data_IF_008905154548
#
_entry.id   IF_008905154548
#
_cell.length_a   1.000
_cell.length_b   1.000
_cell.length_c   1.000
_cell.angle_alpha   90.00
_cell.angle_beta   90.00
_cell.angle_gamma   90.00
#
_symmetry.space_group_name_H-M   'P 1'
#
loop_
_entity.id
_entity.type
_entity.pdbx_description
1 polymer ?
#
# COMPACT_ATOMS: atom_id res chain seq x y z
N UNK A 1 -31.68 -13.13 63.23
CA UNK A 1 -33.02 -13.85 62.44
C UNK A 1 -32.65 -12.25 61.47
N UNK A 2 -32.78 -12.69 60.10
CA UNK A 2 -33.44 -11.89 59.24
C UNK A 2 -33.29 -12.89 58.28
N UNK A 3 -34.82 -13.18 57.38
CA UNK A 3 -35.32 -14.03 56.44
C UNK A 3 -35.24 -12.62 55.20
N UNK A 4 -34.49 -12.88 54.30
CA UNK A 4 -34.94 -12.07 52.68
C UNK A 4 -34.21 -13.35 51.38
N UNK A 5 -35.62 -13.76 50.82
CA UNK A 5 -36.36 -14.31 49.89
C UNK A 5 -35.10 -14.88 49.22
N UNK A 6 -35.32 -15.83 48.41
CA UNK A 6 -34.53 -16.26 47.01
C UNK A 6 -35.25 -15.66 45.64
N UNK A 7 -34.72 -15.65 44.95
CA UNK A 7 -35.04 -15.01 43.67
C UNK A 7 -35.63 -16.30 42.75
N UNK A 8 -36.29 -17.02 42.83
CA UNK A 8 -36.28 -17.45 41.69
C UNK A 8 -35.93 -17.45 39.81
N UNK A 9 -35.38 -17.09 39.14
CA UNK A 9 -34.76 -17.18 37.93
C UNK A 9 -35.50 -18.28 37.23
N UNK A 10 -36.51 -18.30 36.38
CA UNK A 10 -37.07 -18.99 35.45
C UNK A 10 -36.27 -19.56 34.16
N UNK A 11 -36.21 -20.46 33.64
CA UNK A 11 -35.14 -20.82 32.38
C UNK A 11 -36.01 -20.64 31.10
N UNK A 12 -36.30 -19.68 30.76
CA UNK A 12 -37.17 -18.88 29.65
C UNK A 12 -36.47 -18.28 28.72
N UNK A 13 -35.10 -17.46 28.91
CA UNK A 13 -34.61 -16.39 27.88
C UNK A 13 -33.39 -17.09 27.24
N UNK A 14 -32.61 -18.13 26.77
CA UNK A 14 -31.71 -18.63 26.52
C UNK A 14 -31.14 -19.07 25.32
N UNK A 15 -32.44 -18.54 24.03
CA UNK A 15 -32.51 -19.09 22.79
C UNK A 15 -32.58 -17.83 22.04
N UNK A 16 -32.28 -16.61 22.60
CA UNK A 16 -32.36 -15.29 22.00
C UNK A 16 -31.09 -14.11 21.71
N UNK A 17 -29.72 -14.37 22.15
CA UNK A 17 -28.90 -13.98 22.63
C UNK A 17 -27.59 -14.35 21.75
N UNK A 18 -27.93 -15.42 20.81
CA UNK A 18 -27.08 -16.04 19.92
C UNK A 18 -26.57 -15.74 18.15
N UNK A 19 -27.84 -15.10 17.83
CA UNK A 19 -28.70 -14.79 16.55
C UNK A 19 -28.17 -13.33 16.39
N UNK A 20 -27.52 -12.47 17.07
CA UNK A 20 -27.62 -10.56 17.03
C UNK A 20 -25.77 -10.44 17.14
N UNK A 21 -24.73 -11.36 16.41
CA UNK A 21 -23.48 -11.35 16.41
C UNK A 21 -23.37 -11.38 15.55
N UNK A 22 -23.94 -11.61 14.51
CA UNK A 22 -23.97 -11.82 13.07
C UNK A 22 -24.12 -10.96 11.59
N UNK A 23 -24.07 -10.03 11.97
CA UNK A 23 -24.69 -9.03 11.14
C UNK A 23 -23.95 -7.66 11.07
N UNK A 24 -22.89 -7.50 11.61
CA UNK A 24 -21.40 -6.38 11.88
C UNK A 24 -20.17 -6.55 11.39
N UNK A 25 -20.73 -7.09 10.11
CA UNK A 25 -19.19 -6.94 8.96
C UNK A 25 -20.02 -6.62 7.69
N UNK A 26 -19.26 -5.57 7.21
CA UNK A 26 -19.76 -4.96 5.74
C UNK A 26 -20.66 -4.01 6.20
N UNK A 27 -19.97 -2.72 6.40
CA UNK A 27 -20.17 -1.43 6.19
C UNK A 27 -18.74 -0.75 5.88
N UNK A 28 -18.21 -0.16 5.13
CA UNK A 28 -17.51 0.23 4.88
C UNK A 28 -15.98 -0.33 4.56
N UNK A 29 -15.87 -0.83 3.30
CA UNK A 29 -14.85 -1.44 2.45
C UNK A 29 -14.86 -0.45 0.40
N UNK A 30 -15.89 0.44 0.91
CA UNK A 30 -16.38 1.47 -0.18
C UNK A 30 -16.05 2.56 -0.84
N UNK A 31 -15.61 3.17 0.33
CA UNK A 31 -14.60 4.34 0.45
C UNK A 31 -13.39 4.38 -0.08
N UNK A 32 -12.86 3.55 -0.59
CA UNK A 32 -11.90 3.06 -1.79
C UNK A 32 -11.20 3.29 -3.01
N UNK A 33 -12.88 3.41 -3.41
CA UNK A 33 -13.03 2.96 -4.93
C UNK A 33 -14.50 4.17 -5.63
N UNK A 34 -14.79 4.95 -4.53
CA UNK A 34 -15.64 6.74 -4.94
C UNK A 34 -15.60 7.38 -5.70
N UNK A 35 -14.46 8.05 -4.88
CA UNK A 35 -13.34 9.37 -5.14
C UNK A 35 -12.02 9.30 -5.88
N UNK A 36 -11.91 9.23 -6.99
CA UNK A 36 -10.29 9.67 -7.37
C UNK A 36 -9.73 10.36 -6.47
N UNK A 37 -8.51 9.95 -5.84
CA UNK A 37 -8.02 10.60 -4.77
C UNK A 37 -7.57 11.80 -5.28
N UNK A 38 -8.35 13.12 -5.38
CA UNK A 38 -7.85 14.08 -5.94
C UNK A 38 -6.16 14.20 -5.55
N UNK A 39 -5.52 14.33 -6.87
CA UNK A 39 -4.02 14.16 -7.08
C UNK A 39 -3.75 15.43 -6.26
N UNK A 40 -2.53 15.13 -4.91
CA UNK A 40 -2.22 15.68 -4.28
C UNK A 40 -1.47 17.62 -5.32
N UNK A 41 -1.49 18.25 -5.11
CA UNK A 41 -1.53 19.68 -5.62
C UNK A 41 0.30 20.05 -5.51
N UNK A 42 0.55 19.63 -6.93
CA UNK A 42 2.01 20.05 -6.95
C UNK A 42 2.58 18.86 -7.84
N UNK A 43 2.20 17.26 -8.35
CA UNK A 43 2.74 16.53 -8.73
C UNK A 43 2.50 16.69 -10.36
N UNK A 44 3.64 16.35 -11.09
CA UNK A 44 3.78 16.28 -12.75
C UNK A 44 3.07 14.41 -13.11
N UNK A 45 2.36 14.25 -13.59
CA UNK A 45 1.85 13.32 -14.04
C UNK A 45 2.73 12.61 -15.21
N UNK A 46 2.78 11.13 -15.21
CA UNK A 46 4.05 10.81 -16.25
C UNK A 46 3.23 10.02 -17.29
N UNK A 47 1.74 10.13 -17.63
CA UNK A 47 1.25 9.15 -18.79
C UNK A 47 1.43 9.31 -20.07
N UNK A 48 2.76 10.42 -20.23
CA UNK A 48 3.19 10.92 -21.57
C UNK A 48 4.44 10.20 -21.75
N UNK A 49 4.85 9.89 -20.50
CA UNK A 49 6.32 9.12 -20.71
C UNK A 49 6.37 7.60 -20.75
N UNK A 50 5.25 7.05 -20.26
CA UNK A 50 5.31 5.60 -20.70
C UNK A 50 4.59 4.62 -21.33
N UNK A 51 5.15 5.44 -22.39
CA UNK A 51 5.01 4.57 -23.90
C UNK A 51 5.37 3.20 -24.17
N UNK A 52 6.22 2.65 -23.15
CA UNK A 52 6.38 0.80 -23.58
C UNK A 52 5.23 0.62 -22.57
N UNK A 53 4.97 -0.63 -23.14
CA UNK A 53 4.53 -1.75 -22.44
C UNK A 53 5.75 -2.92 -21.78
N UNK A 54 5.76 -2.71 -20.31
CA UNK A 54 6.38 -3.10 -19.79
C UNK A 54 6.47 -5.16 -19.96
N UNK A 55 7.34 -5.22 -20.70
CA UNK A 55 7.57 -6.62 -20.73
C UNK A 55 8.34 -7.56 -20.02
N UNK A 56 7.31 -8.31 -19.55
CA UNK A 56 7.06 -8.66 -18.17
C UNK A 56 8.39 -10.23 -18.71
N UNK A 57 8.75 -10.53 -19.55
CA UNK A 57 9.02 -11.62 -20.33
C UNK A 57 10.87 -11.30 -19.54
N UNK A 58 10.99 -10.10 -19.64
CA UNK A 58 12.70 -10.24 -19.45
C UNK A 58 12.87 -9.54 -17.81
N UNK A 59 12.38 -10.07 -16.72
CA UNK A 59 11.48 -10.22 -15.62
C UNK A 59 13.17 -10.95 -14.77
N UNK A 60 13.91 -10.35 -14.74
CA UNK A 60 15.19 -11.31 -13.95
C UNK A 60 14.87 -11.92 -12.92
N UNK A 61 14.94 -13.42 -12.89
CA UNK A 61 14.76 -14.14 -12.30
C UNK A 61 15.55 -14.33 -10.92
N UNK A 62 15.04 -13.77 -9.91
CA UNK A 62 16.00 -13.15 -8.43
C UNK A 62 14.75 -12.77 -7.27
N UNK A 63 14.56 -13.84 -6.64
CA UNK A 63 13.88 -13.55 -5.64
C UNK A 63 12.12 -14.11 -5.71
N UNK A 64 11.74 -15.35 -4.96
CA UNK A 64 10.41 -15.79 -4.80
C UNK A 64 9.64 -14.41 -3.65
N UNK A 65 9.20 -12.87 -4.02
CA UNK A 65 8.63 -12.24 -3.02
C UNK A 65 7.39 -12.64 -3.31
N UNK A 66 6.65 -12.46 -1.84
CA UNK A 66 5.33 -13.01 -1.48
C UNK A 66 4.41 -12.12 -2.67
N UNK A 67 2.84 -12.75 -2.89
CA UNK A 67 1.97 -12.12 -3.63
C UNK A 67 1.94 -10.44 -3.35
N UNK A 68 1.84 -10.33 -1.99
CA UNK A 68 2.08 -9.01 -1.38
C UNK A 68 2.48 -8.00 -2.18
N UNK A 69 3.95 -8.66 -2.27
CA UNK A 69 5.21 -7.55 -2.63
C UNK A 69 4.67 -7.50 -4.55
N UNK A 70 4.60 -8.43 -4.83
CA UNK A 70 3.67 -8.73 -6.61
C UNK A 70 2.41 -7.64 -6.60
N UNK A 71 1.47 -7.54 -5.71
CA UNK A 71 0.64 -5.91 -5.86
C UNK A 71 1.24 -4.81 -5.87
N UNK A 72 1.72 -4.61 -5.09
CA UNK A 72 2.87 -3.46 -4.25
C UNK A 72 3.31 -2.65 -5.57
N UNK A 73 4.05 -3.50 -6.30
CA UNK A 73 5.01 -3.44 -7.24
C UNK A 73 4.18 -3.42 -8.55
N UNK A 74 3.25 -4.13 -8.52
CA UNK A 74 2.51 -4.10 -10.09
C UNK A 74 1.16 -2.59 -9.79
N UNK A 75 0.86 -2.54 -8.61
CA UNK A 75 0.42 -1.08 -8.90
C UNK A 75 1.23 0.14 -9.27
N UNK A 76 2.14 0.15 -8.54
CA UNK A 76 3.07 1.29 -8.85
C UNK A 76 3.82 1.41 -10.60
N UNK A 77 3.87 -0.24 -11.31
CA UNK A 77 4.23 -0.24 -12.28
C UNK A 77 3.19 -0.11 -13.20
N UNK A 78 1.75 0.18 -12.73
CA UNK A 78 0.56 0.41 -13.38
C UNK A 78 0.30 1.61 -13.45
N UNK A 79 -0.70 2.25 -14.34
CA UNK A 79 -1.24 3.65 -14.81
C UNK A 79 -2.10 4.28 -13.42
N UNK A 80 -2.22 3.31 -12.78
CA UNK A 80 -2.80 3.63 -11.21
C UNK A 80 -1.79 5.03 -10.05
N UNK A 81 -0.70 4.51 -10.63
CA UNK A 81 0.02 5.22 -9.98
C UNK A 81 1.28 6.33 -11.21
N UNK A 82 0.50 7.93 -10.86
CA UNK A 82 0.72 8.50 -11.58
C UNK A 82 2.46 9.41 -11.83
N UNK A 83 3.07 8.70 -10.64
CA UNK A 83 4.49 9.08 -10.31
C UNK A 83 5.81 8.15 -10.44
N UNK A 84 5.56 7.28 -10.09
CA UNK A 84 6.37 5.64 -10.41
C UNK A 84 6.18 5.62 -12.02
N UNK A 85 8.07 5.97 -12.67
CA UNK A 85 7.68 4.99 -13.48
C UNK A 85 8.03 3.64 -13.59
N UNK A 86 8.88 3.25 -12.68
CA UNK A 86 9.33 1.90 -12.28
C UNK A 86 9.33 1.38 -11.16
N UNK A 87 9.00 0.61 -10.00
CA UNK A 87 9.30 0.12 -8.75
C UNK A 87 9.50 -1.46 -9.14
N UNK A 88 10.76 -1.43 -8.16
CA UNK A 88 11.35 -3.00 -7.64
C UNK A 88 11.54 -3.27 -7.08
N UNK A 89 11.49 -4.37 -6.40
CA UNK A 89 12.36 -5.02 -4.80
C UNK A 89 13.35 -5.36 -4.95
N UNK A 90 14.30 -4.54 -4.22
CA UNK A 90 15.64 -5.29 -4.15
C UNK A 90 15.94 -6.06 -3.18
N UNK A 91 15.00 -5.85 -1.45
CA UNK A 91 14.93 -7.48 -0.45
C UNK A 91 13.31 -7.19 -0.40
N UNK A 92 13.43 -8.21 0.49
CA UNK A 92 11.78 -7.74 1.22
C UNK A 92 11.68 -6.74 1.87
N UNK A 93 12.86 -6.40 2.14
CA UNK A 93 12.07 -5.04 3.00
C UNK A 93 12.59 -3.86 2.46
N UNK A 94 13.12 -3.42 1.57
CA UNK A 94 13.56 -2.50 0.67
C UNK A 94 13.02 -2.29 -0.73
N UNK A 95 11.91 -1.64 -0.88
CA UNK A 95 11.46 -1.30 -2.52
C UNK A 95 12.36 -0.08 -3.62
N UNK A 96 12.94 -0.01 -4.48
CA UNK A 96 13.00 1.22 -4.85
C UNK A 96 12.17 1.86 -5.91
N UNK A 97 11.76 2.73 -6.03
CA UNK A 97 10.88 3.21 -7.21
C UNK A 97 11.36 4.44 -7.80
N UNK A 98 11.50 4.17 -8.98
CA UNK A 98 12.24 5.24 -10.21
C UNK A 98 11.31 6.08 -10.38
N UNK A 99 11.77 7.51 -10.42
CA UNK A 99 10.74 8.41 -10.82
C UNK A 99 11.45 9.01 -12.26
N UNK A 100 10.86 10.08 -13.01
CA UNK A 100 11.20 10.58 -13.91
C UNK A 100 11.59 12.06 -13.62
N UNK A 101 10.84 12.56 -12.65
CA UNK A 101 10.74 14.02 -12.42
C UNK A 101 11.00 14.13 -11.10
N UNK A 102 11.98 14.76 -10.81
CA UNK A 102 12.31 15.66 -9.40
C UNK A 102 10.85 16.04 -8.86
N UNK A 103 10.29 16.09 -7.47
CA UNK A 103 9.38 16.78 -6.65
C UNK A 103 10.11 17.48 -5.18
N UNK A 104 9.15 18.73 -5.08
CA UNK A 104 9.61 18.91 -3.71
C UNK A 104 9.01 17.95 -2.70
N UNK A 105 8.44 17.33 -2.60
CA UNK A 105 7.51 16.20 -2.25
C UNK A 105 7.91 15.17 -1.99
N UNK A 106 8.93 14.45 -2.29
CA UNK A 106 9.64 13.19 -2.64
C UNK A 106 9.83 12.14 -1.19
N UNK A 107 9.48 13.33 -0.19
CA UNK A 107 9.25 12.33 1.60
C UNK A 107 7.49 12.21 1.63
N UNK A 108 6.90 13.16 1.27
CA UNK A 108 5.35 12.44 1.13
C UNK A 108 4.86 11.53 0.17
N UNK A 109 5.75 11.41 -0.76
CA UNK A 109 5.42 10.23 -1.32
C UNK A 109 5.86 9.02 -1.16
N UNK A 110 6.88 9.25 -0.54
CA UNK A 110 7.75 7.71 -0.30
C UNK A 110 7.11 7.29 1.23
N UNK A 111 6.44 8.19 2.07
CA UNK A 111 4.88 7.88 3.02
C UNK A 111 4.00 7.62 2.17
N UNK A 112 3.20 7.69 0.99
CA UNK A 112 2.47 7.38 0.32
C UNK A 112 2.92 5.92 0.00
N UNK A 113 3.68 6.04 -0.21
CA UNK A 113 3.90 4.24 -0.91
C UNK A 113 4.02 3.52 0.30
N UNK A 114 4.49 3.51 1.60
CA UNK A 114 4.28 3.14 2.99
C UNK A 114 3.01 2.80 3.23
N UNK A 115 1.68 4.23 3.01
CA UNK A 115 0.72 3.61 2.82
C UNK A 115 -0.32 2.61 2.20
N UNK A 116 0.25 2.52 0.77
CA UNK A 116 -0.23 1.44 0.10
C UNK A 116 0.37 0.23 0.30
N UNK A 117 1.12 -0.08 0.91
CA UNK A 117 1.57 -1.31 1.15
C UNK A 117 1.11 -1.93 2.75
N UNK A 118 0.61 -0.91 3.65
CA UNK A 118 -0.17 -1.17 4.51
C UNK A 118 -2.16 -1.22 4.11
N UNK A 119 -2.30 -0.52 3.07
CA UNK A 119 -3.24 -1.05 2.54
C UNK A 119 -3.80 -2.72 1.61
N UNK A 120 -2.58 -2.61 1.44
CA UNK A 120 -2.23 -4.34 0.88
C UNK A 120 -2.00 -5.35 2.06
N UNK A 121 -2.47 -5.15 3.31
CA UNK A 121 -2.28 -5.77 4.78
C UNK A 121 -0.51 -6.36 5.08
N UNK A 122 0.37 -5.85 3.55
CA UNK A 122 1.89 -5.99 4.32
C UNK A 122 2.30 -5.40 5.30
N UNK A 123 2.76 -5.91 6.31
CA UNK A 123 3.22 -5.39 7.83
C UNK A 123 4.73 -4.45 6.92
N UNK A 124 4.61 -3.50 7.13
CA UNK A 124 5.98 -2.61 6.67
C UNK A 124 6.44 -1.95 7.41
N UNK A 125 6.77 -1.80 8.65
CA UNK A 125 7.05 -1.77 9.91
C UNK A 125 8.77 -2.00 9.58
N UNK A 126 9.41 -1.09 9.40
CA UNK A 126 11.12 -1.50 9.72
C UNK A 126 11.00 -1.99 7.60
N UNK A 127 10.21 -1.60 6.88
CA UNK A 127 10.84 -1.39 5.42
C UNK A 127 10.64 -0.13 5.53
N UNK A 128 12.22 -0.52 3.69
CA UNK A 128 13.03 1.50 3.32
C UNK A 128 12.13 1.18 1.90
N UNK A 129 11.93 2.44 1.62
CA UNK A 129 11.19 3.03 0.19
C UNK A 129 12.02 3.55 -0.19
N UNK A 130 13.26 4.09 -1.28
CA UNK A 130 13.84 4.40 -2.16
C UNK A 130 13.64 5.14 -2.83
N UNK A 131 13.11 6.34 -3.63
CA UNK A 131 12.81 7.27 -4.60
C UNK A 131 14.23 7.48 -5.29
N UNK A 132 14.49 6.78 -6.35
CA UNK A 132 15.60 6.98 -7.23
C UNK A 132 14.92 7.73 -8.75
N UNK A 133 15.86 8.58 -8.86
CA UNK A 133 15.99 9.33 -10.03
C UNK A 133 16.31 8.86 -11.12
N UNK A 134 15.71 8.23 -12.09
CA UNK A 134 15.90 7.13 -13.68
C UNK A 134 16.70 8.38 -14.22
N UNK A 135 16.27 9.45 -14.92
CA UNK A 135 17.12 9.96 -16.16
C UNK A 135 18.83 10.19 -15.40
N UNK A 136 19.22 9.78 -14.48
CA UNK A 136 20.63 9.97 -14.15
C UNK A 136 21.65 8.71 -14.05
N UNK A 137 20.27 7.64 -13.91
CA UNK A 137 20.48 6.08 -14.26
C UNK A 137 21.01 5.96 -15.71
N UNK A 138 20.31 6.31 -16.82
CA UNK A 138 20.15 6.33 -18.00
C UNK A 138 21.19 7.20 -18.73
N UNK A 139 21.17 8.76 -17.87
CA UNK A 139 21.76 9.05 -18.90
C UNK A 139 23.88 9.04 -18.20
N UNK A 140 24.22 9.18 -16.93
CA UNK A 140 25.15 8.53 -16.42
C UNK A 140 25.66 7.40 -15.80
N UNK A 141 24.86 6.26 -16.00
CA UNK A 141 24.87 4.89 -15.22
C UNK A 141 25.03 5.53 -13.45
N UNK A 142 24.20 6.52 -13.29
CA UNK A 142 24.74 6.67 -11.67
C UNK A 142 23.51 6.38 -10.74
N UNK A 143 22.78 5.70 -9.96
CA UNK A 143 21.79 5.60 -9.24
C UNK A 143 21.93 6.92 -8.25
N UNK A 144 20.77 7.77 -8.19
CA UNK A 144 20.65 8.96 -7.34
C UNK A 144 19.55 8.79 -6.67
N UNK A 145 19.82 8.12 -5.42
CA UNK A 145 18.49 8.17 -4.38
C UNK A 145 17.93 9.72 -4.18
N UNK A 146 16.78 10.05 -4.39
CA UNK A 146 15.90 11.36 -3.72
C UNK A 146 15.77 11.19 -2.71
N UNK A 147 14.69 10.41 -2.12
CA UNK A 147 14.67 10.34 -0.96
C UNK A 147 14.82 8.71 -0.53
N UNK A 148 15.52 8.56 0.94
CA UNK A 148 15.17 7.19 1.77
C UNK A 148 14.28 7.42 2.94
N UNK A 149 13.38 6.75 2.83
CA UNK A 149 12.58 6.80 4.13
C UNK A 149 11.85 5.02 4.68
N UNK A 150 12.06 5.80 5.70
CA UNK A 150 11.41 4.26 6.98
C UNK A 150 10.61 4.61 7.42
N UNK A 151 9.39 3.30 6.79
CA UNK A 151 7.96 3.48 7.13
C UNK A 151 7.67 2.61 8.57
N UNK A 152 7.14 3.52 9.35
CA UNK A 152 6.71 3.38 10.85
C UNK A 152 6.05 2.33 11.08
#
# INVERSE_FOLDING_TARGET
MARFNGLKFAPQSLTFILLSLLLSTQASATAFFIDEPKKPSGYYSNDDVRSEKIDNSKQQPGKNYSRKHSKVAGYLNSNQDPVAAEAKWESEKILRVGVIRRSLADEAYANRVCDLMSAYQMPNQGMTVRIIYLPNLVAFHRLETLVEHQCA
#
